data_IF_135950189797
#
_entry.id   IF_135950189797
#
_cell.length_a   1.000
_cell.length_b   1.000
_cell.length_c   1.000
_cell.angle_alpha   90.00
_cell.angle_beta   90.00
_cell.angle_gamma   90.00
#
_symmetry.space_group_name_H-M   'P 1'
#
loop_
_entity.id
_entity.type
_entity.pdbx_description
1 polymer ?
#
# COMPACT_ATOMS: atom_id res chain seq x y z
N UNK A 1 -35.18 17.34 9.70
CA UNK A 1 -33.86 18.07 9.40
C UNK A 1 -33.02 16.68 9.46
N UNK A 2 -32.70 17.14 7.33
CA UNK A 2 -31.69 16.17 7.39
C UNK A 2 -30.53 17.05 6.54
N UNK A 3 -29.99 17.28 7.34
CA UNK A 3 -28.69 18.17 6.71
C UNK A 3 -27.36 16.92 7.28
N UNK A 4 -27.18 15.89 6.32
CA UNK A 4 -26.34 14.69 6.52
C UNK A 4 -25.23 14.62 5.59
N UNK A 5 -24.08 14.92 5.93
CA UNK A 5 -23.06 14.23 5.02
C UNK A 5 -22.29 14.55 4.07
N UNK A 6 -23.12 15.54 2.73
CA UNK A 6 -22.68 15.82 1.82
C UNK A 6 -21.20 16.68 1.73
N UNK A 7 -20.86 16.60 2.99
CA UNK A 7 -19.42 17.68 3.04
C UNK A 7 -18.12 16.68 2.98
N UNK A 8 -18.26 15.11 2.96
CA UNK A 8 -17.15 14.38 2.83
C UNK A 8 -17.37 14.07 1.36
N UNK A 9 -17.90 14.12 0.30
CA UNK A 9 -17.72 13.64 -0.94
C UNK A 9 -16.74 13.84 -1.55
N UNK A 10 -16.11 13.36 -2.39
CA UNK A 10 -15.10 13.92 -3.49
C UNK A 10 -15.34 14.04 -4.75
N UNK A 11 -15.83 15.10 -5.63
CA UNK A 11 -16.36 14.93 -6.61
C UNK A 11 -16.05 14.58 -8.06
N UNK A 12 -16.08 13.26 -8.35
CA UNK A 12 -15.09 12.66 -8.99
C UNK A 12 -16.02 12.39 -10.52
N UNK A 13 -16.89 11.86 -10.46
CA UNK A 13 -18.29 11.46 -11.57
C UNK A 13 -18.62 12.87 -12.21
N UNK A 14 -18.42 14.18 -12.15
CA UNK A 14 -18.44 15.44 -12.49
C UNK A 14 -16.99 15.91 -13.37
N UNK A 15 -15.68 15.49 -12.69
CA UNK A 15 -14.66 16.36 -13.33
C UNK A 15 -14.33 15.67 -14.57
N UNK A 16 -13.97 16.31 -14.82
CA UNK A 16 -13.02 16.45 -16.80
C UNK A 16 -11.24 15.86 -16.08
N UNK A 17 -10.64 15.93 -16.98
CA UNK A 17 -9.24 15.11 -17.10
C UNK A 17 -8.36 16.55 -16.25
N UNK A 18 -8.87 17.72 -16.31
CA UNK A 18 -7.96 18.77 -15.84
C UNK A 18 -8.59 19.05 -14.37
N UNK A 19 -9.93 18.35 -14.20
CA UNK A 19 -10.28 18.33 -12.79
C UNK A 19 -9.83 17.38 -11.78
N UNK A 20 -9.91 16.18 -12.55
CA UNK A 20 -8.98 14.76 -11.88
C UNK A 20 -7.65 15.57 -11.03
N UNK A 21 -6.82 16.14 -12.15
CA UNK A 21 -5.62 16.01 -11.56
C UNK A 21 -5.28 17.60 -10.97
N UNK A 22 -6.56 18.15 -10.82
CA UNK A 22 -6.38 19.32 -9.91
C UNK A 22 -6.95 18.39 -8.51
N UNK A 23 -7.89 17.69 -8.17
CA UNK A 23 -8.55 17.10 -7.04
C UNK A 23 -7.79 16.06 -6.68
N UNK A 24 -6.83 15.25 -7.48
CA UNK A 24 -5.20 14.73 -6.96
C UNK A 24 -4.42 15.38 -6.25
N UNK A 25 -4.06 16.42 -6.90
CA UNK A 25 -3.23 17.74 -6.07
C UNK A 25 -3.72 18.33 -4.72
N UNK A 26 -4.69 18.60 -5.10
CA UNK A 26 -5.36 19.32 -3.62
C UNK A 26 -5.57 18.04 -2.45
N UNK A 27 -5.74 17.09 -2.65
CA UNK A 27 -6.54 16.20 -1.82
C UNK A 27 -5.01 15.50 -1.41
N UNK A 28 -4.09 15.76 -1.90
CA UNK A 28 -2.90 15.09 -1.46
C UNK A 28 -2.88 13.36 -1.68
N UNK A 29 -3.85 12.92 -2.76
CA UNK A 29 -3.53 11.28 -2.91
C UNK A 29 -2.71 10.87 -3.63
N UNK A 30 -1.81 11.50 -4.44
CA UNK A 30 -0.68 10.87 -4.70
C UNK A 30 -1.20 10.21 -6.23
N UNK A 31 -2.11 10.18 -6.62
CA UNK A 31 -2.44 8.97 -7.83
C UNK A 31 -2.48 10.37 -8.99
N UNK A 32 -1.82 9.64 -10.24
CA UNK A 32 -1.72 9.97 -11.61
C UNK A 32 -2.96 10.53 -11.73
N UNK A 33 -3.08 11.26 -13.42
CA UNK A 33 -4.43 11.27 -13.82
C UNK A 33 -5.41 9.98 -14.96
N UNK A 34 -4.28 9.25 -14.87
CA UNK A 34 -4.84 7.76 -15.24
C UNK A 34 -5.34 6.97 -14.21
N UNK A 35 -4.88 6.68 -12.81
CA UNK A 35 -5.31 6.19 -12.05
C UNK A 35 -6.44 6.88 -11.41
N UNK A 36 -6.43 8.07 -11.84
CA UNK A 36 -7.98 8.65 -11.28
C UNK A 36 -9.51 8.57 -12.14
N UNK A 37 -9.08 8.39 -13.40
CA UNK A 37 -9.91 8.15 -14.76
C UNK A 37 -10.41 6.55 -14.07
N UNK A 38 -9.65 5.81 -13.63
CA UNK A 38 -9.86 4.02 -13.14
C UNK A 38 -11.09 4.76 -11.73
N UNK A 39 -10.25 5.31 -10.84
CA UNK A 39 -11.38 5.41 -9.91
C UNK A 39 -12.81 6.42 -10.34
N UNK A 40 -12.49 6.72 -10.85
CA UNK A 40 -14.18 7.69 -11.59
C UNK A 40 -14.64 6.89 -12.38
N UNK A 41 -14.19 5.49 -12.75
CA UNK A 41 -14.86 4.67 -13.68
C UNK A 41 -15.73 3.92 -12.81
N UNK A 42 -14.71 3.44 -11.81
CA UNK A 42 -15.28 2.35 -10.59
C UNK A 42 -16.62 3.05 -9.96
N UNK A 43 -16.50 4.50 -9.36
CA UNK A 43 -17.78 5.28 -8.71
C UNK A 43 -18.87 5.40 -9.71
N UNK A 44 -18.14 5.87 -10.97
CA UNK A 44 -19.37 5.85 -12.13
C UNK A 44 -20.63 4.78 -12.28
N UNK A 45 -19.94 3.05 -12.06
CA UNK A 45 -20.74 1.59 -11.88
C UNK A 45 -21.10 2.38 -10.72
N UNK A 46 -20.72 2.68 -9.77
CA UNK A 46 -21.78 2.54 -8.27
C UNK A 46 -22.50 4.09 -8.07
N UNK A 47 -22.83 4.65 -9.39
CA UNK A 47 -23.44 5.87 -9.13
C UNK A 47 -23.55 7.02 -8.12
N UNK A 48 -22.19 7.20 -7.66
CA UNK A 48 -22.41 7.70 -6.50
C UNK A 48 -20.89 8.59 -6.73
N UNK A 49 -20.55 9.18 -6.07
CA UNK A 49 -18.73 10.07 -5.93
C UNK A 49 -18.61 8.73 -4.86
N UNK A 50 -17.21 8.97 -4.27
CA UNK A 50 -16.29 8.30 -3.51
C UNK A 50 -16.38 9.18 -2.15
N UNK A 51 -16.85 8.69 -1.08
CA UNK A 51 -16.20 9.51 0.52
C UNK A 51 -14.83 9.76 0.47
N UNK A 52 -14.69 10.83 1.50
CA UNK A 52 -13.07 11.31 1.39
C UNK A 52 -12.33 10.29 1.66
N UNK A 53 -12.72 9.12 2.72
CA UNK A 53 -12.07 8.16 3.46
C UNK A 53 -12.03 7.05 2.08
N UNK A 54 -13.13 6.69 1.21
CA UNK A 54 -12.67 5.57 0.29
C UNK A 54 -11.78 5.78 -0.68
N UNK A 55 -12.06 7.19 -1.12
CA UNK A 55 -10.82 8.19 -2.17
C UNK A 55 -9.34 7.39 -1.35
N UNK A 56 -9.29 8.27 -0.78
CA UNK A 56 -7.83 8.54 0.58
C UNK A 56 -7.21 6.71 0.85
N UNK A 57 -8.03 5.75 1.10
CA UNK A 57 -7.71 4.41 1.24
C UNK A 57 -7.57 3.70 -0.04
N UNK A 58 -7.80 4.34 -1.00
CA UNK A 58 -7.89 3.97 -2.67
C UNK A 58 -6.28 4.25 -3.00
N UNK A 59 -6.05 5.67 -2.55
CA UNK A 59 -4.89 6.47 -2.95
C UNK A 59 -3.69 5.68 -1.97
N UNK A 60 -3.95 5.15 -0.56
CA UNK A 60 -2.98 4.60 0.18
C UNK A 60 -2.43 2.99 -0.52
N UNK A 61 -3.61 2.21 -0.90
CA UNK A 61 -3.31 0.84 -1.18
C UNK A 61 -2.77 1.15 -2.49
N UNK A 62 -2.77 2.27 -3.75
CA UNK A 62 -2.39 2.29 -4.48
C UNK A 62 -1.28 2.90 -4.67
N UNK A 63 -0.71 3.25 -3.97
CA UNK A 63 0.42 3.86 -3.55
C UNK A 63 2.05 3.24 -4.55
N UNK A 64 2.88 3.55 -4.46
CA UNK A 64 4.39 2.66 -4.54
C UNK A 64 4.60 2.38 -3.72
N UNK A 65 4.89 2.50 -2.54
CA UNK A 65 5.03 2.41 -1.48
C UNK A 65 4.40 0.88 -1.27
N UNK A 66 3.22 1.32 -1.22
CA UNK A 66 2.60 -0.49 -0.96
C UNK A 66 1.94 -1.46 -1.95
N UNK A 67 2.20 -0.56 -3.19
CA UNK A 67 1.96 -1.82 -4.40
C UNK A 67 2.69 -2.06 -5.57
N UNK A 68 4.01 -1.27 -5.11
CA UNK A 68 5.51 -1.60 -5.62
C UNK A 68 5.06 -1.52 -7.49
N UNK A 69 4.20 -0.88 -7.63
CA UNK A 69 4.14 -0.58 -9.25
C UNK A 69 4.89 -0.88 -10.35
N UNK A 70 6.49 0.30 -9.69
CA UNK A 70 7.24 -0.48 -10.64
C UNK A 70 8.51 -1.36 -10.45
N UNK A 71 8.42 -1.89 -9.66
CA UNK A 71 9.32 -2.81 -9.10
C UNK A 71 8.78 -4.15 -9.20
N UNK A 72 7.77 -4.60 -9.11
CA UNK A 72 7.17 -5.53 -9.09
C UNK A 72 7.24 -6.66 -10.01
N UNK A 73 7.11 -6.12 -11.50
CA UNK A 73 7.68 -7.09 -12.79
C UNK A 73 8.98 -7.38 -12.78
N UNK A 74 10.17 -6.61 -12.03
CA UNK A 74 11.15 -7.27 -11.63
C UNK A 74 10.98 -8.56 -10.55
N UNK A 75 10.70 -8.04 -9.63
CA UNK A 75 10.46 -9.04 -8.64
C UNK A 75 9.68 -10.06 -9.08
N UNK A 76 9.01 -10.22 -9.78
CA UNK A 76 8.40 -11.57 -10.48
C UNK A 76 9.25 -12.35 -11.01
N UNK A 77 10.23 -12.08 -11.70
CA UNK A 77 11.29 -12.65 -12.33
C UNK A 77 12.45 -12.77 -12.23
N UNK A 78 12.81 -12.22 -10.69
CA UNK A 78 14.20 -12.84 -10.32
C UNK A 78 13.96 -13.15 -8.89
N UNK A 79 12.81 -13.00 -7.56
CA UNK A 79 12.59 -13.28 -6.62
C UNK A 79 11.62 -14.35 -6.43
N UNK A 80 10.66 -13.94 -7.12
CA UNK A 80 9.03 -15.16 -7.21
C UNK A 80 9.44 -16.41 -8.12
N UNK A 81 10.61 -16.52 -8.90
CA UNK A 81 11.37 -17.76 -9.40
C UNK A 81 12.26 -18.46 -8.64
N UNK A 82 12.53 -17.85 -7.42
CA UNK A 82 13.70 -18.97 -6.65
C UNK A 82 13.06 -19.92 -5.86
N UNK A 83 13.47 -21.12 -6.14
CA UNK A 83 13.33 -22.67 -6.01
C UNK A 83 14.12 -23.14 -5.21
N UNK A 84 14.22 -22.84 -3.70
CA UNK A 84 14.95 -24.00 -2.55
C UNK A 84 14.04 -24.78 -1.87
N UNK A 85 14.74 -26.05 -1.67
CA UNK A 85 13.76 -27.06 -0.83
C UNK A 85 13.38 -26.88 0.52
N UNK A 86 13.92 -25.71 1.40
CA UNK A 86 13.89 -25.21 2.62
C UNK A 86 13.15 -24.32 2.47
N UNK A 87 12.80 -23.43 1.01
CA UNK A 87 11.41 -22.18 1.38
C UNK A 87 10.25 -22.83 1.42
N UNK A 88 9.86 -22.43 2.74
CA UNK A 88 8.10 -22.40 3.35
C UNK A 88 7.33 -21.44 2.83
N UNK A 89 7.69 -20.28 3.08
CA UNK A 89 7.16 -19.18 2.58
C UNK A 89 8.43 -18.09 1.90
N UNK A 90 7.98 -17.56 1.25
CA UNK A 90 8.98 -16.65 -0.07
C UNK A 90 8.93 -15.04 0.10
N UNK A 91 7.96 -14.99 -0.38
CA UNK A 91 6.81 -13.33 -0.50
C UNK A 91 5.07 -13.93 -0.62
N UNK A 92 4.62 -14.29 0.12
CA UNK A 92 2.97 -14.42 0.14
C UNK A 92 2.56 -13.60 1.55
N UNK A 93 3.46 -13.79 2.16
CA UNK A 93 2.80 -13.15 4.28
C UNK A 93 3.87 -12.11 4.14
N UNK A 94 3.83 -11.20 5.23
CA UNK A 94 5.03 -10.11 6.31
C UNK A 94 6.21 -10.91 6.45
N UNK A 95 6.80 -11.96 6.49
CA UNK A 95 7.93 -12.37 6.32
C UNK A 95 8.10 -13.49 5.81
N UNK A 96 9.23 -13.69 5.77
CA UNK A 96 10.13 -14.93 4.35
C UNK A 96 10.29 -16.58 5.63
N UNK A 97 9.95 -17.22 5.31
CA UNK A 97 10.03 -18.78 6.76
C UNK A 97 10.80 -19.48 5.57
N UNK A 98 11.86 -20.13 6.13
CA UNK A 98 13.03 -20.97 5.77
C UNK A 98 12.87 -21.69 6.67
N UNK A 99 12.83 -23.73 6.61
CA UNK A 99 13.05 -24.54 7.36
C UNK A 99 14.49 -24.24 7.95
N UNK A 100 14.76 -24.91 8.94
CA UNK A 100 16.13 -24.99 9.56
C UNK A 100 16.48 -27.04 9.80
N UNK A 101 15.16 -27.37 10.47
CA UNK A 101 15.16 -28.80 10.78
C UNK A 101 13.12 -29.40 10.32
N UNK A 102 13.14 -30.63 10.95
CA UNK A 102 11.94 -30.96 11.11
C UNK A 102 11.10 -30.35 12.62
N UNK A 103 11.56 -29.53 13.40
CA UNK A 103 11.19 -28.62 14.47
C UNK A 103 11.43 -27.54 14.32
N UNK A 104 11.90 -27.05 13.48
CA UNK A 104 12.43 -25.16 13.79
C UNK A 104 12.70 -24.29 12.27
N UNK A 105 12.19 -23.59 12.06
CA UNK A 105 11.82 -22.28 11.32
C UNK A 105 12.72 -21.27 10.92
N UNK A 106 13.42 -20.73 10.44
CA UNK A 106 13.84 -19.43 10.16
C UNK A 106 12.99 -18.47 9.78
N UNK A 107 12.12 -17.17 10.43
CA UNK A 107 11.03 -15.89 10.30
C UNK A 107 12.19 -14.96 9.29
N UNK A 108 12.03 -14.61 8.59
CA UNK A 108 13.17 -13.47 8.27
C UNK A 108 12.22 -12.26 7.55
N UNK A 109 12.33 -11.14 8.10
CA UNK A 109 12.06 -9.67 7.17
C UNK A 109 13.29 -8.82 7.43
N UNK A 110 12.75 -7.76 6.61
CA UNK A 110 13.76 -6.70 5.76
C UNK A 110 12.95 -5.79 5.24
N UNK A 111 12.90 -4.82 6.25
CA UNK A 111 12.23 -3.47 5.95
C UNK A 111 13.22 -2.32 5.48
N UNK A 112 12.98 -1.37 5.73
CA UNK A 112 13.44 0.25 5.61
C UNK A 112 12.19 1.14 5.99
N UNK A 113 12.52 2.21 6.63
CA UNK A 113 11.95 3.44 7.33
C UNK A 113 12.43 5.07 7.05
N UNK A 114 13.22 5.01 5.48
CA UNK A 114 13.90 6.21 5.15
C UNK A 114 13.62 7.15 5.31
N UNK A 115 12.19 7.49 4.76
CA UNK A 115 11.77 9.09 4.64
C UNK A 115 11.57 9.92 5.56
N UNK A 116 11.11 8.72 6.74
CA UNK A 116 10.55 9.39 8.01
C UNK A 116 11.58 9.53 8.74
N UNK A 117 12.81 8.71 8.84
CA UNK A 117 14.01 8.82 9.59
C UNK A 117 14.81 10.20 9.15
N UNK A 118 14.93 10.54 7.48
CA UNK A 118 15.23 11.70 7.45
C UNK A 118 14.89 12.96 7.91
N UNK A 119 13.79 12.92 8.11
CA UNK A 119 13.28 13.82 8.94
C UNK A 119 12.88 14.02 10.56
N UNK A 120 13.15 12.81 11.03
CA UNK A 120 13.15 12.55 12.54
C UNK A 120 13.84 11.54 12.79
N UNK A 121 15.18 11.08 13.10
CA UNK A 121 15.85 10.19 13.29
C UNK A 121 15.55 9.17 14.66
N UNK A 122 15.03 9.93 16.09
CA UNK A 122 14.97 8.76 16.18
C UNK A 122 13.32 7.96 16.36
N UNK A 123 12.80 8.38 15.89
CA UNK A 123 10.99 8.31 15.81
C UNK A 123 11.05 7.11 15.12
N UNK A 124 12.07 8.10 13.64
CA UNK A 124 11.31 7.27 11.99
C UNK A 124 12.04 5.62 12.52
N UNK A 125 13.73 5.60 13.31
CA UNK A 125 14.50 4.77 13.66
C UNK A 125 13.22 3.52 14.74
N UNK A 126 12.91 4.47 15.48
CA UNK A 126 11.73 3.42 16.83
C UNK A 126 10.97 3.00 16.08
N UNK A 127 10.11 3.50 14.79
CA UNK A 127 8.95 2.76 14.58
C UNK A 127 9.03 1.67 13.38
N UNK A 128 10.65 1.97 12.74
CA UNK A 128 10.96 1.13 11.89
C UNK A 128 10.89 -0.43 12.05
N UNK A 129 11.82 -0.16 13.95
CA UNK A 129 12.02 -1.05 14.58
C UNK A 129 11.02 -1.99 14.96
N UNK A 130 10.25 -1.03 15.65
CA UNK A 130 8.88 -1.61 16.00
C UNK A 130 8.17 -1.88 14.57
N UNK A 131 8.06 -2.09 13.51
CA UNK A 131 7.11 -2.16 12.01
C UNK A 131 7.40 -3.58 12.05
N UNK A 132 9.30 -3.78 11.76
CA UNK A 132 9.46 -5.31 11.52
C UNK A 132 9.42 -6.01 12.15
N UNK A 133 9.59 -5.82 14.06
CA UNK A 133 9.22 -6.83 14.71
C UNK A 133 7.60 -7.53 14.58
N UNK A 134 6.55 -6.54 14.38
CA UNK A 134 5.25 -7.00 14.32
C UNK A 134 5.11 -8.11 12.89
N UNK A 135 5.99 -7.86 12.13
CA UNK A 135 5.80 -8.68 10.49
C UNK A 135 6.56 -10.17 11.25
N UNK A 136 7.67 -10.62 11.63
CA UNK A 136 7.76 -11.76 12.35
C UNK A 136 7.01 -12.05 13.75
N UNK A 137 6.77 -11.38 14.20
CA UNK A 137 5.53 -11.79 15.15
C UNK A 137 4.35 -12.27 14.83
N UNK A 138 3.45 -11.67 13.94
CA UNK A 138 2.06 -11.96 12.95
C UNK A 138 2.16 -12.82 12.64
N UNK A 139 3.94 -13.83 12.31
CA UNK A 139 3.78 -15.32 11.58
C UNK A 139 3.72 -16.14 12.91
N UNK A 140 3.89 -15.76 14.12
CA UNK A 140 3.74 -16.98 15.19
C UNK A 140 4.87 -17.80 15.61
N UNK A 141 6.05 -16.63 15.33
CA UNK A 141 7.40 -16.85 15.50
C UNK A 141 7.57 -16.85 17.45
#
# INVERSE_FOLDING_TARGET
>A
MTSGRDDMEVPLLSADREKLAEISKVTGVGLDTEEMEKIKIHFQKKKRDPTDVEFQALGQAWSEHCSYKTSMPILKEVLLTIKAPQNMVVVEEDAGVVSFDDEYAYVVAFESHNHPSAIEPYGGAATGIGGILRDVVCMGA
#
